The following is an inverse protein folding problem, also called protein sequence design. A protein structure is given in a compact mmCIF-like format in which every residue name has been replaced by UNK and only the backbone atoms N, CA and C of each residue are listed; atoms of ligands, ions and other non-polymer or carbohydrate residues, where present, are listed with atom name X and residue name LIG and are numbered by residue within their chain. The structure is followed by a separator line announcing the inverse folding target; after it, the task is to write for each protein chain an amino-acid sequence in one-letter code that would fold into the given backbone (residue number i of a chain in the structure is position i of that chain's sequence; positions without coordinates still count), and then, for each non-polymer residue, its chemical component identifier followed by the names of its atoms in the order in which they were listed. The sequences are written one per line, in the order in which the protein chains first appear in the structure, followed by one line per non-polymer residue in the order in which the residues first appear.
data_IF_454800515590
#
_entry.id   IF_454800515590
#
_cell.length_a   1.000
_cell.length_b   1.000
_cell.length_c   1.000
_cell.angle_alpha   90.00
_cell.angle_beta   90.00
_cell.angle_gamma   90.00
#
_symmetry.space_group_name_H-M   'P 1'
#
loop_
_entity.id
_entity.type
_entity.pdbx_description
1 polymer ?
#
# COMPACT_ATOMS: atom_id res chain seq x y z
N UNK A 1 -4.91 5.96 10.09
CA UNK A 1 -4.22 7.08 9.92
C UNK A 1 -4.01 7.99 11.24
N UNK A 2 -3.09 7.64 12.41
CA UNK A 2 -3.34 8.06 13.72
C UNK A 2 -2.47 8.86 14.00
N UNK A 3 -0.69 9.01 12.88
CA UNK A 3 0.01 9.77 14.09
C UNK A 3 1.24 10.34 12.95
N UNK A 4 0.71 11.30 12.19
CA UNK A 4 1.54 11.84 11.21
C UNK A 4 3.02 12.65 12.05
N UNK A 5 2.73 12.58 13.12
CA UNK A 5 3.69 13.12 14.37
C UNK A 5 4.71 12.50 14.50
N UNK A 6 4.37 10.94 14.94
CA UNK A 6 5.59 9.88 15.18
C UNK A 6 5.83 9.24 13.70
N UNK A 7 5.10 8.30 13.22
CA UNK A 7 5.00 8.21 11.84
C UNK A 7 5.33 8.25 10.43
N UNK A 8 7.12 8.32 10.29
CA UNK A 8 7.57 8.19 9.19
C UNK A 8 7.17 7.38 8.19
N UNK A 9 6.38 6.69 8.33
CA UNK A 9 6.02 5.55 7.07
C UNK A 9 4.43 6.34 6.67
N UNK A 10 3.30 6.83 7.60
CA UNK A 10 2.66 7.81 7.31
C UNK A 10 3.10 9.01 6.79
N UNK A 11 4.01 9.98 7.03
CA UNK A 11 4.27 10.78 6.31
C UNK A 11 4.34 10.64 4.94
N UNK A 12 5.19 9.49 4.65
CA UNK A 12 5.79 9.22 3.40
C UNK A 12 4.51 8.86 2.33
N UNK A 13 3.59 8.19 3.04
CA UNK A 13 2.33 8.01 2.48
C UNK A 13 1.68 8.77 2.04
N UNK A 14 1.59 10.01 2.42
CA UNK A 14 0.83 11.32 2.61
C UNK A 14 1.53 12.10 0.92
N UNK A 15 3.07 12.10 1.20
CA UNK A 15 3.72 12.80 0.27
C UNK A 15 3.99 11.98 -0.93
N UNK A 16 3.61 10.60 -0.77
CA UNK A 16 4.23 9.83 -2.09
C UNK A 16 2.45 9.68 -2.67
N UNK A 17 1.60 10.13 -2.17
CA UNK A 17 0.35 10.03 -2.75
C UNK A 17 0.41 12.02 -4.10
N UNK A 18 0.74 11.35 -4.87
CA UNK A 18 1.10 12.59 -5.23
C UNK A 18 -0.14 13.40 -5.74
N UNK A 19 -1.67 12.91 -5.94
CA UNK A 19 -2.87 13.43 -6.13
C UNK A 19 -3.15 14.30 -4.88
N UNK A 20 -2.84 13.67 -3.59
CA UNK A 20 -2.91 14.67 -2.41
C UNK A 20 -2.28 15.52 -2.12
N UNK A 21 -1.10 16.09 -2.48
CA UNK A 21 -0.68 17.06 -2.43
C UNK A 21 -0.46 18.31 -3.42
N UNK A 22 -0.77 17.82 -4.51
CA UNK A 22 -1.09 18.33 -5.87
C UNK A 22 -2.88 18.89 -5.26
N UNK A 23 -3.83 18.22 -4.67
CA UNK A 23 -4.90 18.66 -3.86
C UNK A 23 -4.76 20.16 -2.89
N UNK A 24 -3.59 19.65 -2.06
CA UNK A 24 -2.89 20.20 -0.74
C UNK A 24 -2.39 21.70 -1.33
N UNK A 25 -2.16 21.26 -2.35
CA UNK A 25 -1.31 22.74 -2.92
C UNK A 25 -2.42 23.75 -2.98
N UNK A 26 -3.61 23.03 -4.35
CA UNK A 26 -4.73 24.36 -4.26
C UNK A 26 -5.25 24.54 -3.05
N UNK A 27 -5.67 23.89 -1.56
CA UNK A 27 -5.91 24.15 -0.80
C UNK A 27 -5.52 24.79 0.09
N UNK A 28 -4.32 24.45 0.29
CA UNK A 28 -3.63 25.10 1.70
C UNK A 28 -3.31 27.16 1.25
N UNK A 29 -3.76 27.33 -0.02
CA UNK A 29 -3.26 29.03 0.02
C UNK A 29 -1.72 29.38 0.28
N UNK A 30 -0.64 28.72 0.33
CA UNK A 30 0.29 28.86 0.51
C UNK A 30 1.38 29.57 -0.60
N UNK A 31 1.73 30.58 -1.03
CA UNK A 31 1.93 30.59 -2.60
C UNK A 31 3.55 30.73 -2.32
N UNK A 32 4.15 30.29 -3.18
CA UNK A 32 5.39 29.91 -3.49
C UNK A 32 6.28 30.85 -4.15
N UNK A 33 7.39 30.76 -4.30
CA UNK A 33 8.31 31.05 -5.58
C UNK A 33 8.76 30.21 -6.64
N UNK A 34 8.36 30.40 -7.82
CA UNK A 34 8.74 29.33 -8.72
C UNK A 34 10.00 29.41 -9.28
N UNK A 35 10.60 28.41 -9.16
CA UNK A 35 12.38 28.27 -9.22
C UNK A 35 12.51 26.77 -9.78
N UNK A 36 13.46 27.15 -11.18
CA UNK A 36 13.95 26.17 -12.03
C UNK A 36 12.45 25.27 -11.96
N UNK A 37 11.39 25.55 -12.09
CA UNK A 37 10.20 24.34 -12.93
C UNK A 37 9.68 24.00 -11.63
N UNK A 38 9.46 24.72 -10.32
CA UNK A 38 9.25 23.94 -8.83
C UNK A 38 8.84 25.05 -7.73
N UNK A 39 7.99 25.47 -7.14
CA UNK A 39 7.73 25.98 -6.28
C UNK A 39 8.58 25.84 -5.18
N UNK A 40 8.97 26.77 -4.51
CA UNK A 40 10.47 26.77 -3.61
C UNK A 40 9.92 27.77 -2.48
N UNK A 41 10.62 27.45 -1.34
CA UNK A 41 9.81 27.99 -0.05
C UNK A 41 11.20 28.11 0.58
N UNK A 42 11.38 29.67 1.08
CA UNK A 42 12.79 29.74 2.42
C UNK A 42 12.21 29.38 3.88
N UNK A 43 13.38 29.11 4.72
CA UNK A 43 13.09 29.24 6.35
C UNK A 43 12.15 29.81 6.70
N UNK A 44 12.24 30.69 6.18
CA UNK A 44 11.33 32.09 7.23
C UNK A 44 10.03 32.06 6.73
N UNK A 45 9.72 31.86 5.40
CA UNK A 45 8.70 31.50 4.42
C UNK A 45 7.86 30.38 5.16
N UNK A 46 8.59 29.23 6.02
CA UNK A 46 8.35 28.11 6.37
C UNK A 46 7.69 28.50 7.71
N UNK A 47 8.62 28.97 8.72
CA UNK A 47 8.07 29.82 9.33
C UNK A 47 7.06 30.49 10.10
N UNK A 48 7.04 31.51 8.87
CA UNK A 48 6.18 32.46 8.97
C UNK A 48 4.52 31.61 9.01
N UNK A 49 4.85 30.46 8.19
CA UNK A 49 3.22 29.95 7.45
C UNK A 49 3.10 29.02 8.79
N UNK A 50 3.94 28.64 9.24
CA UNK A 50 3.16 27.49 10.95
C UNK A 50 3.71 28.19 12.14
N UNK A 51 3.67 29.97 12.09
CA UNK A 51 3.72 31.00 12.75
C UNK A 51 4.83 30.22 14.11
N UNK A 52 5.80 30.11 13.88
CA UNK A 52 6.62 29.55 14.39
C UNK A 52 8.24 30.11 14.63
N UNK A 53 8.88 29.88 15.22
CA UNK A 53 10.15 31.05 15.66
C UNK A 53 11.13 30.26 14.25
N UNK A 54 12.16 30.54 13.33
CA UNK A 54 13.49 30.07 12.42
C UNK A 54 13.99 29.13 12.89
N UNK A 55 14.12 29.38 14.26
CA UNK A 55 15.23 28.34 15.15
C UNK A 55 14.34 27.49 15.28
N UNK A 56 13.34 27.06 15.76
CA UNK A 56 12.49 25.83 15.33
C UNK A 56 12.75 25.02 14.37
N UNK A 57 12.79 25.87 13.08
CA UNK A 57 12.50 25.21 11.63
C UNK A 57 14.02 24.46 11.87
N UNK A 58 15.12 25.65 12.29
CA UNK A 58 16.62 25.12 12.42
C UNK A 58 16.67 23.73 12.78
N UNK A 59 16.34 23.64 14.30
CA UNK A 59 16.14 22.76 14.99
C UNK A 59 15.67 21.44 14.10
N UNK A 60 14.55 21.38 13.70
CA UNK A 60 13.75 20.22 12.68
C UNK A 60 14.52 19.83 11.61
N UNK A 61 15.25 20.90 10.87
CA UNK A 61 16.70 20.52 9.96
C UNK A 61 17.55 19.56 10.85
N UNK A 62 18.34 20.17 11.36
CA UNK A 62 19.55 18.95 12.12
C UNK A 62 18.96 17.87 12.62
N UNK A 63 17.47 17.61 13.51
CA UNK A 63 17.00 16.52 13.83
C UNK A 63 16.53 15.55 12.85
N UNK A 64 16.20 16.32 11.46
CA UNK A 64 15.25 15.45 10.61
C UNK A 64 15.90 15.63 9.36
N UNK A 65 17.23 15.65 9.48
CA UNK A 65 18.12 16.46 7.74
C UNK A 65 17.40 15.51 7.10
N UNK A 66 17.69 14.04 7.31
CA UNK A 66 17.79 13.11 5.87
C UNK A 66 16.43 13.06 5.35
N UNK A 67 15.53 12.97 6.47
CA UNK A 67 13.98 13.14 6.14
C UNK A 67 13.73 13.99 5.28
N UNK A 68 13.78 15.43 5.78
CA UNK A 68 13.90 16.70 4.59
C UNK A 68 14.45 16.71 3.62
N UNK A 69 15.55 16.47 3.80
CA UNK A 69 16.16 16.10 2.87
C UNK A 69 15.60 15.46 1.23
N UNK A 70 15.45 14.20 1.42
CA UNK A 70 14.92 13.08 1.11
C UNK A 70 13.41 13.61 0.59
N UNK A 71 12.63 14.74 1.21
CA UNK A 71 11.74 14.87 0.64
C UNK A 71 11.23 16.40 -0.07
N UNK A 72 12.73 17.11 -0.05
CA UNK A 72 13.01 18.45 -1.17
C UNK A 72 13.06 19.47 -0.61
N UNK A 73 13.72 19.19 0.62
CA UNK A 73 14.94 20.33 1.16
C UNK A 73 16.39 20.19 1.09
N UNK A 74 16.81 21.48 0.18
CA UNK A 74 18.02 21.59 -0.39
C UNK A 74 18.64 23.08 0.15
N UNK A 75 20.13 22.76 -0.01
CA UNK A 75 20.69 24.00 0.28
C UNK A 75 21.49 24.48 -1.26
N UNK A 76 20.72 25.49 -1.35
CA UNK A 76 20.94 26.52 -1.98
C UNK A 76 22.92 26.86 -2.30
N UNK A 77 23.21 27.05 -3.50
CA UNK A 77 24.99 27.74 -2.89
C UNK A 77 25.25 28.10 -4.45
N UNK A 78 26.42 29.02 -4.58
CA UNK A 78 27.09 29.54 -5.64
C UNK A 78 25.87 29.66 -6.89
N UNK A 79 26.49 29.26 -7.58
CA UNK A 79 25.31 29.63 -8.84
C UNK A 79 23.94 29.82 -9.01
N UNK A 80 23.77 28.62 -8.34
CA UNK A 80 22.35 28.65 -8.38
C UNK A 80 21.31 29.85 -6.89
N UNK A 81 22.60 29.78 -6.21
CA UNK A 81 21.94 30.74 -5.42
C UNK A 81 21.93 32.27 -6.06
N UNK A 82 22.54 32.49 -6.59
CA UNK A 82 22.66 33.93 -7.43
C UNK A 82 21.40 34.07 -8.43
N UNK A 83 21.43 33.02 -8.87
CA UNK A 83 20.25 33.01 -9.96
C UNK A 83 18.92 32.60 -9.33
N UNK A 84 18.83 32.54 -7.94
CA UNK A 84 17.26 32.72 -6.91
C UNK A 84 17.48 33.99 -6.75
N UNK A 85 18.27 34.57 -6.32
CA UNK A 85 18.61 36.32 -5.58
C UNK A 85 18.00 37.11 -6.80
N UNK A 86 18.46 36.67 -8.24
CA UNK A 86 18.33 37.62 -9.00
C UNK A 86 17.13 37.46 -9.43
N UNK A 87 16.29 36.87 -8.78
CA UNK A 87 14.53 36.63 -9.59
C UNK A 87 14.15 36.95 -8.09
N UNK A 88 14.17 36.61 -7.04
CA UNK A 88 13.43 36.78 -5.77
C UNK A 88 14.09 37.65 -4.54
N UNK A 89 15.35 38.32 -4.41
CA UNK A 89 16.25 39.26 -3.61
C UNK A 89 14.69 40.17 -2.85
N UNK A 90 14.11 41.23 -4.35
CA UNK A 90 13.24 41.94 -3.46
C UNK A 90 12.26 41.40 -2.39
N UNK A 91 12.04 40.15 -2.57
CA UNK A 91 10.47 39.36 -1.72
C UNK A 91 10.89 38.85 -0.40
N UNK A 92 12.42 37.91 -0.83
CA UNK A 92 12.63 37.50 0.00
C UNK A 92 13.30 37.76 1.28
N UNK A 93 14.27 39.05 1.25
CA UNK A 93 14.88 40.02 2.19
C UNK A 93 15.67 39.19 2.84
N UNK A 94 16.57 38.54 1.77
CA UNK A 94 18.07 37.64 1.87
C UNK A 94 19.53 38.75 1.89
N UNK A 95 19.90 38.80 2.71
CA UNK A 95 20.98 39.61 2.88
C UNK A 95 22.11 39.20 1.84
N UNK A 96 22.47 40.59 1.00
CA UNK A 96 23.79 40.13 -0.03
C UNK A 96 24.60 39.69 -0.02
N UNK A 97 25.01 39.27 1.19
CA UNK A 97 25.85 38.60 2.10
C UNK A 97 26.02 37.66 2.49
N UNK A 98 24.61 36.70 2.00
CA UNK A 98 24.16 35.49 2.01
C UNK A 98 24.93 34.15 1.45
N UNK A 99 25.65 33.73 1.11
CA UNK A 99 26.71 32.37 0.73
C UNK A 99 25.56 30.94 0.51
N UNK A 100 24.99 30.73 1.75
CA UNK A 100 24.00 29.42 1.30
C UNK A 100 22.19 29.66 1.67
N UNK A 101 21.45 29.41 1.07
CA UNK A 101 20.21 29.36 1.18
C UNK A 101 19.76 27.93 1.71
N UNK A 102 18.62 27.48 2.35
CA UNK A 102 17.76 26.35 2.33
C UNK A 102 16.22 26.90 1.94
N UNK A 103 16.08 25.96 0.58
CA UNK A 103 14.82 26.20 0.21
C UNK A 103 14.28 24.55 0.43
N UNK A 104 12.75 24.84 0.39
CA UNK A 104 12.25 23.79 0.57
C UNK A 104 11.41 23.44 -1.21
N UNK A 105 10.78 22.47 -1.15
CA UNK A 105 9.63 22.67 -2.20
C UNK A 105 8.40 22.15 -1.64
N UNK A 106 7.30 22.27 -1.86
CA UNK A 106 5.84 22.00 -1.00
C UNK A 106 5.68 20.68 -0.66
N UNK A 107 6.58 19.81 -0.90
CA UNK A 107 6.13 18.39 -0.07
C UNK A 107 7.31 18.55 1.06
N UNK A 108 8.44 18.74 1.23
CA UNK A 108 9.27 19.37 2.09
C UNK A 108 8.36 20.25 3.79
N UNK A 109 7.95 21.15 3.09
CA UNK A 109 6.75 22.23 3.96
C UNK A 109 5.33 21.42 4.63
N UNK A 110 5.08 20.50 3.29
CA UNK A 110 3.85 19.47 3.98
C UNK A 110 5.17 18.73 5.58
N UNK A 111 5.61 18.04 5.12
CA UNK A 111 6.38 17.16 6.28
C UNK A 111 7.28 17.89 7.54
N UNK A 112 7.63 19.39 6.76
CA UNK A 112 8.06 20.22 7.93
C UNK A 112 6.32 20.62 9.06
N UNK A 113 5.66 20.52 8.95
CA UNK A 113 3.83 20.82 9.43
C UNK A 113 3.79 19.00 10.00
N UNK A 114 3.71 18.39 9.65
CA UNK A 114 3.95 16.74 9.97
C UNK A 114 4.96 16.26 10.97
N UNK A 115 6.12 17.39 11.21
CA UNK A 115 7.09 16.96 12.43
C UNK A 115 6.30 18.17 13.50
N UNK A 116 5.97 19.38 12.94
CA UNK A 116 5.61 20.39 14.03
C UNK A 116 4.78 20.35 14.86
N UNK A 117 5.18 19.48 15.94
CA UNK A 117 4.08 19.26 16.99
C UNK A 117 3.47 19.98 18.09
N UNK A 118 4.27 21.78 18.35
CA UNK A 118 3.55 22.50 19.13
C UNK A 118 2.91 23.69 18.41
N UNK A 119 3.20 23.74 17.62
CA UNK A 119 2.19 24.54 16.58
C UNK A 119 0.49 23.97 16.10
N UNK A 120 0.33 25.00 17.12
CA UNK A 120 -0.98 24.71 16.34
C UNK A 120 -1.64 25.07 14.99
N UNK A 121 -1.15 26.06 14.18
CA UNK A 121 -1.01 25.90 12.93
C UNK A 121 -0.78 24.80 12.06
N UNK A 122 0.19 24.30 12.53
CA UNK A 122 0.86 22.93 11.84
C UNK A 122 -0.16 21.83 12.45
N UNK A 123 -1.00 21.93 13.51
CA UNK A 123 -1.99 20.58 14.07
C UNK A 123 -3.21 21.43 13.04
N UNK A 124 -3.92 22.26 12.47
CA UNK A 124 -4.46 22.12 11.58
C UNK A 124 -4.58 22.07 10.10
N UNK A 125 -2.78 21.70 9.93
CA UNK A 125 -2.50 22.01 8.59
C UNK A 125 -2.18 20.21 8.90
N UNK A 126 -1.90 19.30 9.73
CA UNK A 126 -2.31 18.17 10.06
C UNK A 126 -3.43 17.44 9.82
N UNK A 127 -5.07 17.55 10.34
CA UNK A 127 -5.81 17.83 10.08
C UNK A 127 -6.50 17.94 9.07
N UNK A 128 -6.27 18.89 8.21
CA UNK A 128 -6.83 19.62 6.95
C UNK A 128 -6.07 18.64 5.82
N UNK A 129 -4.93 18.07 6.09
CA UNK A 129 -3.48 16.66 5.03
C UNK A 129 -4.35 15.33 5.24
N UNK A 130 -5.23 14.80 6.53
CA UNK A 130 -5.76 13.68 6.61
C UNK A 130 -7.27 13.84 5.70
N UNK A 131 -7.68 14.92 5.74
CA UNK A 131 -9.10 15.22 5.20
C UNK A 131 -8.85 15.01 3.89
N UNK A 132 -8.66 15.82 3.23
CA UNK A 132 -7.82 15.66 1.80
C UNK A 132 -7.37 14.77 1.09
N UNK A 133 -6.44 13.82 2.01
CA UNK A 133 -5.71 12.33 1.57
C UNK A 133 -6.97 11.54 1.46
N UNK A 134 -7.78 11.49 2.53
CA UNK A 134 -8.98 10.62 2.13
C UNK A 134 -10.26 10.86 1.25
N UNK A 135 -10.44 12.07 1.15
CA UNK A 135 -11.02 12.56 0.33
C UNK A 135 -10.79 12.47 -1.26
N UNK A 136 -9.14 12.60 -1.49
CA UNK A 136 -8.53 12.34 -2.56
C UNK A 136 -8.66 10.67 -2.97
N UNK A 137 -8.22 9.87 -2.26
CA UNK A 137 -8.61 8.24 -2.38
C UNK A 137 -9.96 8.00 -2.75
N UNK A 138 -10.66 8.33 -1.63
CA UNK A 138 -12.17 8.29 -2.02
C UNK A 138 -12.71 8.25 -3.38
N UNK A 139 -12.41 9.72 -3.54
CA UNK A 139 -12.58 10.50 -4.95
C UNK A 139 -12.33 9.56 -6.55
N UNK A 140 -11.34 9.17 -6.12
CA UNK A 140 -10.44 8.75 -7.45
C UNK A 140 -11.13 7.38 -7.37
N UNK A 141 -10.88 6.56 -5.90
CA UNK A 141 -11.59 4.82 -6.11
C UNK A 141 -13.03 4.92 -6.66
N UNK A 142 -13.59 6.51 -6.78
CA UNK A 142 -14.74 5.58 -7.17
C UNK A 142 -16.32 5.85 -5.70
N UNK A 143 -15.77 6.37 -4.75
CA UNK A 143 -16.91 6.21 -4.04
C UNK A 143 -16.53 5.06 -2.51
N UNK A 144 -15.41 4.26 -2.83
CA UNK A 144 -14.98 3.21 -1.75
C UNK A 144 -13.90 2.43 -1.90
N UNK A 145 -13.09 2.36 -1.12
CA UNK A 145 -12.11 1.66 -1.12
C UNK A 145 -11.78 0.26 -0.89
N UNK A 146 -12.95 -0.78 -0.55
CA UNK A 146 -13.26 -2.06 0.11
C UNK A 146 -12.66 -2.85 -1.19
N UNK A 147 -12.87 -2.91 -2.24
CA UNK A 147 -12.53 -3.11 -3.74
C UNK A 147 -11.48 -2.51 -4.58
N UNK A 148 -10.23 -1.62 -4.03
CA UNK A 148 -9.81 -1.14 -4.72
C UNK A 148 -8.22 -1.75 -5.39
N UNK A 149 -8.61 -3.12 -4.84
CA UNK A 149 -7.54 -3.80 -5.55
C UNK A 149 -8.04 -4.08 -7.25
N UNK A 150 -9.27 -4.41 -7.17
CA UNK A 150 -9.83 -4.44 -8.86
C UNK A 150 -9.19 -3.46 -9.41
N UNK A 151 -8.98 -2.22 -9.12
CA UNK A 151 -8.27 -1.16 -10.26
C UNK A 151 -7.09 -1.60 -10.39
N UNK A 152 -6.16 -2.48 -10.52
CA UNK A 152 -5.68 -2.87 -10.93
C UNK A 152 -5.21 -4.17 -11.94
N UNK A 153 -4.49 -4.30 -12.79
CA UNK A 153 -4.84 -4.49 -14.21
C UNK A 153 -3.86 -6.03 -13.76
N UNK A 154 -3.22 -6.37 -13.33
CA UNK A 154 -2.77 -7.61 -12.40
C UNK A 154 -3.89 -8.22 -11.63
N UNK A 155 -5.21 -7.88 -11.27
CA UNK A 155 -5.82 -8.19 -10.46
C UNK A 155 -6.69 -9.34 -11.01
N UNK A 156 -7.37 -9.03 -12.11
CA UNK A 156 -8.12 -10.03 -12.99
C UNK A 156 -7.59 -11.48 -13.30
N UNK A 157 -6.28 -11.37 -14.06
CA UNK A 157 -5.43 -12.28 -14.46
C UNK A 157 -5.65 -13.41 -12.91
N UNK A 158 -4.88 -13.10 -11.44
CA UNK A 158 -4.59 -13.12 -10.64
C UNK A 158 -5.77 -14.37 -9.67
N UNK A 159 -7.09 -13.58 -10.32
CA UNK A 159 -8.10 -13.73 -9.63
C UNK A 159 -8.62 -15.21 -10.14
N UNK A 160 -8.72 -15.18 -11.83
CA UNK A 160 -8.77 -16.18 -12.75
C UNK A 160 -7.63 -17.17 -12.56
N UNK A 161 -6.80 -17.01 -12.33
CA UNK A 161 -5.64 -18.48 -11.68
C UNK A 161 -5.65 -18.70 -10.31
N UNK A 162 -6.47 -17.97 -9.42
CA UNK A 162 -6.33 -18.40 -8.09
C UNK A 162 -7.76 -19.49 -7.80
N UNK A 163 -9.35 -19.15 -8.79
CA UNK A 163 -10.46 -20.10 -9.06
C UNK A 163 -9.98 -21.00 -9.45
N UNK A 164 -8.99 -21.34 -10.43
CA UNK A 164 -8.75 -22.31 -11.44
C UNK A 164 -7.47 -23.38 -10.01
N UNK A 165 -6.66 -22.89 -9.14
CA UNK A 165 -5.90 -23.42 -8.40
C UNK A 165 -6.49 -23.97 -6.89
N UNK A 166 -7.69 -23.35 -6.72
CA UNK A 166 -8.75 -23.34 -5.67
C UNK A 166 -9.54 -24.40 -5.99
N UNK A 167 -9.66 -24.90 -7.42
CA UNK A 167 -10.80 -25.62 -7.77
C UNK A 167 -9.92 -27.19 -7.15
N UNK A 168 -8.80 -27.20 -8.13
CA UNK A 168 -7.59 -28.37 -7.96
C UNK A 168 -6.95 -28.69 -6.65
N UNK A 169 -6.75 -27.78 -5.64
CA UNK A 169 -6.83 -27.79 -3.81
C UNK A 169 -7.75 -28.90 -3.80
N UNK A 170 -9.56 -28.23 -3.76
CA UNK A 170 -10.42 -28.65 -3.21
C UNK A 170 -10.56 -29.77 -3.45
N UNK A 171 -10.68 -30.10 -4.71
CA UNK A 171 -10.41 -31.60 -5.39
C UNK A 171 -9.72 -32.78 -4.87
N UNK A 172 -8.45 -32.15 -4.78
CA UNK A 172 -7.10 -32.86 -3.74
C UNK A 172 -7.56 -33.04 -2.44
N UNK A 173 -7.98 -31.93 -1.81
CA UNK A 173 -8.19 -32.29 -0.36
C UNK A 173 -9.54 -32.96 0.17
N UNK A 174 -10.80 -33.07 -0.94
CA UNK A 174 -11.60 -33.54 -1.04
C UNK A 174 -11.67 -35.20 -1.17
N UNK A 175 -10.53 -35.69 -2.10
CA UNK A 175 -10.49 -37.53 -2.41
C UNK A 175 -9.18 -37.74 -1.47
N UNK A 176 -7.67 -37.02 -0.99
CA UNK A 176 -7.02 -37.30 -0.59
C UNK A 176 -6.66 -36.95 1.49
N UNK A 177 -8.05 -36.53 1.95
CA UNK A 177 -7.26 -35.90 3.45
C UNK A 177 -8.98 -36.17 3.65
N UNK A 178 -8.28 -36.63 5.47
CA UNK A 178 -9.16 -37.24 5.80
C UNK A 178 -10.10 -36.29 6.95
N UNK A 179 -11.08 -36.19 7.40
CA UNK A 179 -11.97 -34.72 8.11
C UNK A 179 -13.54 -34.70 7.44
N UNK A 180 -14.35 -33.67 8.45
CA UNK A 180 -15.26 -33.50 8.29
C UNK A 180 -15.46 -32.81 6.73
N UNK A 181 -16.73 -33.64 5.96
CA UNK A 181 -16.64 -33.04 4.41
C UNK A 181 -16.95 -31.83 4.16
N UNK A 182 -17.25 -30.72 5.00
CA UNK A 182 -17.36 -29.05 4.76
C UNK A 182 -16.56 -28.60 5.37
N UNK A 183 -16.08 -28.85 6.66
CA UNK A 183 -15.50 -28.13 8.16
C UNK A 183 -13.66 -27.90 7.59
N UNK A 184 -13.42 -29.27 7.04
CA UNK A 184 -11.73 -29.38 6.34
C UNK A 184 -11.25 -28.44 5.60
N UNK A 185 -12.25 -28.02 4.80
CA UNK A 185 -11.85 -27.02 3.77
C UNK A 185 -11.40 -25.75 4.71
N UNK A 186 -12.18 -25.07 5.17
CA UNK A 186 -11.87 -23.56 6.27
C UNK A 186 -10.81 -24.12 7.11
N UNK A 187 -10.64 -25.45 7.61
CA UNK A 187 -9.46 -25.13 8.28
C UNK A 187 -8.14 -25.52 7.89
N UNK A 188 -8.30 -26.25 6.57
CA UNK A 188 -7.04 -26.36 5.88
C UNK A 188 -6.65 -24.83 5.32
N UNK A 189 -7.52 -23.87 4.35
CA UNK A 189 -7.70 -22.87 3.98
C UNK A 189 -6.90 -22.00 5.07
N UNK A 190 -7.31 -21.78 6.33
CA UNK A 190 -7.12 -20.70 7.53
C UNK A 190 -5.79 -21.18 7.90
N UNK A 191 -5.32 -22.81 7.70
CA UNK A 191 -3.47 -22.59 7.75
C UNK A 191 -3.06 -22.21 6.69
N UNK A 192 -3.41 -22.16 5.39
CA UNK A 192 -2.62 -21.25 4.30
C UNK A 192 -2.64 -19.91 4.57
N UNK A 193 -3.82 -19.23 5.41
CA UNK A 193 -4.02 -17.93 5.66
C UNK A 193 -2.85 -17.46 6.33
N UNK A 194 -2.67 -18.39 7.64
CA UNK A 194 -1.90 -18.26 8.54
C UNK A 194 -0.57 -18.12 8.11
N UNK A 195 -0.20 -18.92 6.99
CA UNK A 195 1.31 -18.85 6.67
C UNK A 195 1.76 -18.06 5.58
N UNK A 196 0.25 -17.23 4.87
CA UNK A 196 0.67 -16.31 4.08
C UNK A 196 0.79 -15.04 4.75
N UNK A 197 -0.32 -14.60 5.70
CA UNK A 197 -0.01 -13.19 6.43
C UNK A 197 -0.51 -13.28 7.60
N UNK A 198 -0.18 -14.37 8.17
CA UNK A 198 -0.53 -14.50 10.07
C UNK A 198 -1.53 -14.26 9.82
N UNK A 199 -3.02 -14.12 9.87
CA UNK A 199 -4.11 -13.82 10.15
C UNK A 199 -5.76 -15.11 9.55
N UNK A 200 -6.35 -15.35 10.42
CA UNK A 200 -7.24 -16.45 10.31
C UNK A 200 -8.30 -15.17 9.22
N UNK A 201 -9.24 -15.78 7.97
CA UNK A 201 -10.43 -15.60 7.66
C UNK A 201 -11.34 -14.60 8.36
N UNK A 202 -11.56 -14.90 9.26
CA UNK A 202 -12.63 -13.98 10.43
C UNK A 202 -12.44 -13.01 11.03
N UNK A 203 -10.89 -12.84 11.14
CA UNK A 203 -10.27 -12.27 11.93
C UNK A 203 -9.74 -10.79 10.72
N UNK A 204 -9.53 -10.60 9.22
CA UNK A 204 -9.18 -10.22 8.66
C UNK A 204 -10.77 -9.63 7.97
N UNK A 205 -11.72 -10.23 7.75
CA UNK A 205 -13.23 -9.95 7.40
C UNK A 205 -13.70 -9.11 8.42
N UNK A 206 -12.96 -9.28 9.75
CA UNK A 206 -13.34 -8.23 10.82
C UNK A 206 -13.13 -6.83 10.94
N UNK A 207 -11.83 -7.12 10.01
CA UNK A 207 -10.83 -5.76 9.82
C UNK A 207 -11.16 -4.95 8.71
N UNK A 208 -11.83 -5.57 7.67
CA UNK A 208 -12.27 -4.86 6.52
C UNK A 208 -13.47 -4.93 7.06
N UNK A 209 -14.08 -5.27 7.76
CA UNK A 209 -16.25 -4.81 8.07
C UNK A 209 -16.90 -5.96 6.75
N UNK A 210 -16.42 -6.69 6.47
CA UNK A 210 -16.98 -7.75 5.39
C UNK A 210 -17.97 -8.17 6.11
N UNK A 211 -19.21 -8.38 5.36
CA UNK A 211 -20.54 -9.48 5.37
C UNK A 211 -20.00 -11.04 5.88
N UNK A 212 -20.98 -11.63 6.50
CA UNK A 212 -20.83 -13.07 5.93
C UNK A 212 -20.63 -13.78 4.94
N UNK A 213 -21.34 -13.10 3.85
CA UNK A 213 -21.62 -13.66 2.74
C UNK A 213 -20.54 -12.83 1.77
N UNK A 214 -19.53 -12.27 2.11
CA UNK A 214 -18.61 -11.76 1.12
C UNK A 214 -17.25 -12.95 1.04
N UNK A 215 -17.48 -12.75 0.00
CA UNK A 215 -16.13 -13.14 -0.64
C UNK A 215 -14.77 -12.78 -0.54
N UNK A 216 -13.95 -13.13 0.56
CA UNK A 216 -13.00 -12.63 1.44
C UNK A 216 -11.73 -12.63 0.13
N UNK A 217 -11.38 -13.63 -0.82
CA UNK A 217 -10.46 -13.15 -1.55
C UNK A 217 -10.61 -12.18 -3.02
N UNK A 218 -11.60 -12.26 -3.00
CA UNK A 218 -12.15 -10.37 -3.45
C UNK A 218 -11.74 -9.25 -3.18
N UNK A 219 -11.21 -9.25 -1.74
CA UNK A 219 -10.99 -7.95 -1.64
C UNK A 219 -9.03 -8.33 -1.87
N UNK A 220 -8.22 -9.38 -1.99
CA UNK A 220 -7.06 -8.99 -1.64
C UNK A 220 -6.64 -8.74 -3.06
N UNK A 221 -5.25 -8.36 -3.08
CA UNK A 221 -3.78 -7.84 -4.20
C UNK A 221 -3.46 -8.92 -4.34
N UNK A 222 -3.58 -8.60 -5.93
CA UNK A 222 -3.16 -9.72 -7.30
C UNK A 222 -1.91 -10.35 -6.32
N UNK A 223 -0.76 -9.79 -5.78
CA UNK A 223 0.53 -10.61 -5.44
C UNK A 223 0.56 -11.37 -4.01
N UNK A 224 -0.74 -11.07 -3.11
CA UNK A 224 -1.22 -11.99 -2.38
C UNK A 224 -2.36 -13.21 -2.77
N UNK A 225 -3.15 -13.18 -4.06
CA UNK A 225 -3.75 -13.99 -4.61
C UNK A 225 -2.80 -14.92 -5.56
N UNK A 226 -1.43 -14.15 -6.20
CA UNK A 226 -0.71 -15.27 -6.40
C UNK A 226 -0.15 -16.03 -5.48
N UNK A 227 0.74 -15.68 -4.62
CA UNK A 227 0.92 -16.51 -3.28
C UNK A 227 -0.23 -17.06 -2.70
N UNK A 228 -1.51 -17.38 -2.57
CA UNK A 228 -2.45 -17.92 -1.83
C UNK A 228 -2.38 -19.35 -3.11
N UNK A 229 -2.68 -19.10 -4.63
CA UNK A 229 -2.62 -19.71 -5.32
C UNK A 229 -1.36 -20.97 -5.47
N UNK A 230 -0.23 -20.44 -5.17
CA UNK A 230 1.42 -21.04 -4.75
C UNK A 230 1.58 -22.06 -3.80
N UNK A 231 0.81 -21.60 -2.90
CA UNK A 231 0.50 -22.68 -1.43
C UNK A 231 -0.68 -23.74 -2.28
N UNK A 232 -2.02 -22.75 -2.12
CA UNK A 232 -2.65 -23.98 -2.82
C UNK A 232 -2.61 -25.31 -4.06
N UNK A 233 -1.80 -24.76 -5.16
CA UNK A 233 -0.86 -25.49 -6.10
C UNK A 233 -0.33 -26.63 -5.76
N UNK A 234 0.98 -25.84 -4.76
CA UNK A 234 2.09 -26.63 -4.57
C UNK A 234 1.64 -27.77 -2.58
N UNK A 235 0.34 -27.59 -2.31
CA UNK A 235 0.16 -28.43 -1.27
C UNK A 235 -0.74 -29.69 -1.76
N UNK A 236 -1.45 -28.95 -2.88
CA UNK A 236 -2.30 -30.11 -3.61
C UNK A 236 -1.84 -30.88 -3.97
N UNK A 237 -0.25 -30.93 -4.40
CA UNK A 237 0.76 -31.50 -5.64
C UNK A 237 1.02 -32.96 -4.48
N UNK A 238 1.31 -31.89 -3.38
CA UNK A 238 2.37 -32.76 -2.29
C UNK A 238 1.16 -33.79 -1.35
N UNK A 239 0.29 -33.18 -1.12
CA UNK A 239 -0.83 -33.88 -0.58
C UNK A 239 -1.36 -35.49 -1.57
N UNK A 240 -1.47 -34.95 -2.54
CA UNK A 240 -1.47 -36.16 -4.10
C UNK A 240 -0.90 -36.94 -3.75
N UNK A 241 0.65 -36.45 -3.80
CA UNK A 241 1.44 -37.40 -4.09
C UNK A 241 1.98 -38.16 -2.28
N UNK A 242 1.94 -37.48 -1.71
CA UNK A 242 1.76 -38.62 -0.46
C UNK A 242 0.18 -39.51 -0.38
N UNK A 243 -0.15 -39.21 -0.81
CA UNK A 243 -1.68 -39.73 -0.93
C UNK A 243 -1.21 -41.34 -1.96
N UNK A 244 -0.44 -40.77 -2.83
CA UNK A 244 -0.34 -42.21 -3.49
C UNK A 244 0.87 -43.12 -3.00
N UNK A 245 1.88 -42.44 -2.27
CA UNK A 245 3.35 -42.89 -1.92
C UNK A 245 2.46 -44.16 -0.49
N UNK A 246 1.80 -43.62 0.36
CA UNK A 246 0.94 -44.22 0.96
C UNK A 246 -0.07 -45.38 0.70
N UNK A 247 -0.04 -45.37 -0.41
CA UNK A 247 -0.97 -46.76 -1.18
C UNK A 247 -2.87 -46.20 -1.15
N UNK A 248 -2.74 -45.10 -1.39
CA UNK A 248 -4.35 -44.38 -0.89
C UNK A 248 -5.35 -44.22 0.47
N UNK A 249 -4.17 -44.18 1.40
CA UNK A 249 -4.49 -43.62 2.43
C UNK A 249 -4.64 -41.93 2.98
N UNK A 250 -5.93 -41.93 3.07
CA UNK A 250 -6.21 -40.25 3.58
C UNK A 250 -5.19 -39.75 4.36
N UNK A 251 -4.89 -38.87 4.23
CA UNK A 251 -3.64 -38.33 4.98
C UNK A 251 -4.30 -37.25 6.47
N UNK A 252 -4.06 -37.08 7.10
CA UNK A 252 -4.76 -36.28 8.28
C UNK A 252 -4.64 -34.90 7.84
N UNK A 253 -5.50 -33.63 9.34
CA UNK A 253 -4.97 -32.39 9.33
C UNK A 253 -4.16 -32.13 9.50
N UNK A 254 -3.53 -32.86 10.40
CA UNK A 254 -2.08 -32.71 11.18
C UNK A 254 -0.82 -32.57 10.04
N UNK A 255 -1.35 -33.48 9.34
CA UNK A 255 -0.15 -33.58 8.57
C UNK A 255 -0.11 -32.79 6.78
N UNK A 256 -1.26 -32.56 6.73
CA UNK A 256 -1.49 -31.21 5.83
C UNK A 256 -1.03 -29.76 6.62
N UNK A 257 -0.98 -29.72 8.01
CA UNK A 257 -0.80 -28.61 8.41
C UNK A 257 1.00 -28.74 8.55
N UNK A 258 1.78 -29.60 8.59
CA UNK A 258 3.23 -29.80 8.40
C UNK A 258 3.68 -29.26 7.10
N UNK A 259 3.00 -30.10 5.80
CA UNK A 259 3.14 -29.68 4.48
C UNK A 259 2.97 -28.14 4.18
N UNK A 260 1.85 -27.36 4.89
CA UNK A 260 2.24 -26.14 4.80
C UNK A 260 2.86 -25.29 5.45
N UNK A 261 3.39 -25.82 6.71
CA UNK A 261 4.62 -25.15 7.21
C UNK A 261 5.89 -25.32 6.90
N UNK A 262 6.16 -26.51 6.08
CA UNK A 262 7.46 -27.12 5.24
C UNK A 262 7.76 -26.21 4.07
N UNK A 263 6.19 -25.52 3.10
CA UNK A 263 6.29 -25.12 2.57
C UNK A 263 6.30 -23.64 2.68
N UNK A 264 6.20 -23.06 4.06
CA UNK A 264 6.23 -21.48 4.79
C UNK A 264 7.79 -21.53 4.61
N UNK A 265 7.99 -22.44 5.00
CA UNK A 265 9.73 -22.34 5.24
C UNK A 265 10.97 -22.31 4.46
N UNK A 266 10.46 -22.97 3.20
CA UNK A 266 10.98 -23.10 1.77
C UNK A 266 11.78 -21.58 1.50
N UNK A 267 13.09 -21.79 1.55
CA UNK A 267 13.64 -20.37 0.37
C UNK A 267 12.99 -19.83 -0.33
N UNK A 268 12.23 -20.55 -0.97
CA UNK A 268 11.48 -20.50 -2.38
C UNK A 268 10.75 -19.62 -2.22
N UNK A 269 9.62 -19.78 -1.44
CA UNK A 269 8.91 -19.31 -0.36
C UNK A 269 8.67 -17.91 -0.08
N UNK A 270 9.85 -17.90 0.70
CA UNK A 270 9.92 -16.43 1.87
C UNK A 270 9.86 -15.09 1.05
N UNK A 271 10.54 -14.92 -0.03
CA UNK A 271 10.08 -13.75 -0.96
C UNK A 271 8.42 -13.45 -1.56
N UNK A 272 7.74 -14.48 -1.30
CA UNK A 272 6.50 -14.50 -2.40
C UNK A 272 5.70 -13.99 -0.77
N UNK A 273 5.95 -14.69 0.13
CA UNK A 273 5.20 -14.48 1.63
C UNK A 273 5.36 -12.81 2.11
N UNK A 274 6.88 -12.70 1.64
CA UNK A 274 7.82 -11.63 2.17
C UNK A 274 6.40 -9.84 1.23
N UNK A 275 6.67 -10.40 0.32
CA UNK A 275 6.02 -9.44 -0.42
C UNK A 275 4.03 -9.75 -0.42
N UNK A 276 4.12 -10.62 -0.29
CA UNK A 276 2.45 -10.39 0.40
C UNK A 276 2.15 -9.68 1.16
N UNK A 277 2.59 -9.95 3.05
CA UNK A 277 2.72 -9.28 3.59
C UNK A 277 2.85 -7.63 3.85
N UNK A 278 4.37 -7.49 2.99
CA UNK A 278 4.39 -6.12 3.21
C UNK A 278 3.19 -5.28 1.87
N UNK A 279 2.75 -5.85 1.14
CA UNK A 279 1.89 -5.32 0.00
C UNK A 279 1.21 -5.33 0.97
N UNK A 280 0.10 -6.02 1.55
CA UNK A 280 -1.21 -6.25 2.21
C UNK A 280 -1.34 -5.16 3.46
N UNK A 281 -0.32 -5.86 4.36
CA UNK A 281 -0.01 -3.83 5.63
C UNK A 281 0.00 -2.78 4.99
N UNK A 282 0.61 -2.40 3.97
CA UNK A 282 1.26 -1.14 3.89
C UNK A 282 -0.26 -0.50 2.76
N UNK A 283 -0.60 -1.50 1.95
CA UNK A 283 -1.55 -0.69 1.14
C UNK A 283 -3.02 -0.64 1.88
N UNK A 284 -3.20 -1.72 2.68
CA UNK A 284 -4.55 -1.87 3.57
C UNK A 284 -4.62 -0.19 4.29
N UNK A 285 -3.11 0.24 4.94
CA UNK A 285 -2.90 1.01 5.76
C UNK A 285 -3.21 2.54 4.87
N UNK A 286 -2.75 1.99 3.81
CA UNK A 286 -2.53 3.74 2.71
C UNK A 286 -3.75 4.17 2.08
N UNK A 287 -4.57 2.62 1.70
CA UNK A 287 -6.03 2.83 1.17
C UNK A 287 -7.38 2.68 1.55
N UNK A 288 -7.22 1.80 2.48
CA UNK A 288 -7.89 1.26 3.04
C UNK A 288 -8.65 1.55 4.46
N UNK A 289 -7.63 2.10 5.06
CA UNK A 289 -7.30 2.75 6.85
C UNK A 289 -7.63 1.68 7.57
N UNK A 290 -6.61 0.76 7.32
CA UNK A 290 -6.95 -0.71 7.83
C UNK A 290 -5.71 -1.16 8.03
N UNK A 291 -5.35 -1.43 9.82
CA UNK A 291 -4.19 -1.73 10.28
C UNK A 291 -4.05 -3.42 10.78
N UNK A 292 -3.09 -4.06 10.27
CA UNK A 292 -2.87 -5.14 10.61
C UNK A 292 -2.09 -4.98 11.46
N UNK A 293 -2.12 -6.20 12.98
CA UNK A 293 -1.39 -6.32 13.68
C UNK A 293 -0.33 -7.56 14.17
N UNK A 294 -0.77 -8.06 13.18
CA UNK A 294 -0.18 -9.73 13.16
C UNK A 294 1.13 -9.65 12.06
N UNK A 295 1.06 -8.63 10.99
CA UNK A 295 2.13 -8.23 9.75
C UNK A 295 2.61 -6.84 9.90
N UNK A 296 2.32 -6.13 11.46
CA UNK A 296 2.78 -4.83 10.94
C UNK A 296 4.10 -4.42 11.09
N UNK A 297 4.59 -5.38 11.01
CA UNK A 297 6.48 -5.55 10.99
C UNK A 297 7.06 -5.45 9.68
N UNK A 298 5.91 -5.96 8.67
CA UNK A 298 6.40 -5.84 7.34
C UNK A 298 5.04 -4.38 6.40
N UNK A 299 4.98 -3.41 7.71
CA UNK A 299 4.54 -1.98 6.77
C UNK A 299 5.22 -1.49 6.54
N UNK A 300 5.37 -0.11 5.06
CA UNK A 300 6.18 -0.04 4.19
C UNK A 300 5.47 1.16 3.95
N UNK A 301 6.14 2.13 3.46
CA UNK A 301 5.47 3.60 2.65
C UNK A 301 5.18 3.00 1.08
N UNK A 302 3.69 3.21 0.73
CA UNK A 302 3.35 2.95 -0.55
C UNK A 302 4.15 4.18 -1.57
N UNK A 303 4.61 3.57 -2.78
CA UNK A 303 5.52 4.50 -3.58
C UNK A 303 4.55 5.46 -4.47
N UNK A 304 4.77 6.35 -5.09
CA UNK A 304 4.07 7.06 -5.85
C UNK A 304 3.89 5.81 -7.15
N UNK A 305 4.18 5.02 -7.32
CA UNK A 305 3.85 4.08 -8.61
C UNK A 305 2.69 3.37 -7.95
N UNK A 306 2.68 3.08 -6.50
CA UNK A 306 1.42 2.25 -6.01
C UNK A 306 0.37 2.74 -6.15
N UNK A 307 0.45 4.27 -5.74
CA UNK A 307 -0.47 5.37 -5.50
C UNK A 307 -0.83 5.46 -7.17
N UNK A 308 -0.53 5.58 -8.49
CA UNK A 308 -0.42 5.62 -9.61
C UNK A 308 -1.42 5.07 -10.15
N UNK A 309 -1.14 3.09 -9.76
CA UNK A 309 -1.53 2.02 -9.99
C UNK A 309 -2.96 1.89 -9.49
N UNK A 310 -3.26 2.06 -8.33
CA UNK A 310 -4.46 2.15 -7.37
C UNK A 310 -5.88 3.77 -7.40
N UNK A 311 -5.14 4.59 -8.06
CA UNK A 311 -5.77 5.73 -7.72
C UNK A 311 -5.84 6.76 -8.72
N UNK A 312 -4.46 6.39 -9.80
CA UNK A 312 -4.01 7.03 -10.39
C UNK A 312 -4.49 6.74 -11.90
N UNK A 313 -3.17 7.20 -13.22
CA UNK A 313 -3.32 7.47 -14.20
C UNK A 313 -3.21 5.64 -14.94
N UNK A 314 -2.37 4.96 -14.09
CA UNK A 314 -2.69 3.75 -14.62
C UNK A 314 -3.67 2.60 -13.75
N UNK A 315 -4.89 3.22 -12.89
CA UNK A 315 -5.76 2.57 -12.07
C UNK A 315 -6.56 2.80 -13.46
N UNK A 316 -7.34 1.00 -13.72
CA UNK A 316 -8.04 0.95 -14.91
C UNK A 316 -9.20 1.30 -14.03
N UNK A 317 -10.72 1.37 -15.05
CA UNK A 317 -11.67 1.50 -14.70
C UNK A 317 -11.99 -0.45 -14.95
N UNK A 318 -12.80 -1.01 -13.67
CA UNK A 318 -13.41 -2.45 -13.51
C UNK A 318 -13.76 -2.64 -15.22
N UNK A 319 -14.77 -2.32 -15.78
CA UNK A 319 -15.60 -1.83 -16.85
C UNK A 319 -14.71 -2.02 -18.15
N UNK A 320 -13.56 -1.70 -17.68
CA UNK A 320 -12.24 -1.16 -19.13
C UNK A 320 -11.84 -3.03 -18.58
N UNK A 321 -11.38 -3.24 -17.39
CA UNK A 321 -10.58 -4.34 -17.41
C UNK A 321 -11.71 -5.42 -17.95
N UNK A 322 -12.63 -5.83 -17.57
CA UNK A 322 -13.64 -6.29 -18.01
C UNK A 322 -13.77 -6.85 -19.64
N UNK A 323 -13.25 -5.42 -20.31
CA UNK A 323 -13.62 -5.52 -22.21
C UNK A 323 -12.47 -6.37 -22.80
N UNK A 324 -11.41 -6.17 -21.85
CA UNK A 324 -10.15 -6.56 -22.79
C UNK A 324 -10.01 -7.79 -23.02
N UNK A 325 -9.37 -8.35 -24.49
CA UNK A 325 -9.41 -9.30 -24.85
C UNK A 325 -9.49 -10.36 -24.14
N UNK A 326 -8.19 -10.63 -23.96
CA UNK A 326 -7.58 -11.98 -22.71
C UNK A 326 -8.45 -12.08 -21.80
N UNK A 327 -9.08 -11.01 -21.02
CA UNK A 327 -10.43 -11.32 -19.72
C UNK A 327 -11.49 -11.83 -20.36
N UNK A 328 -11.88 -11.35 -21.69
CA UNK A 328 -13.01 -11.84 -21.97
C UNK A 328 -13.10 -13.67 -22.65
N UNK A 329 -11.61 -13.78 -23.35
CA UNK A 329 -11.19 -15.00 -23.81
C UNK A 329 -11.09 -16.38 -21.89
N UNK A 330 -10.58 -15.36 -21.40
CA UNK A 330 -11.04 -16.59 -20.11
C UNK A 330 -11.46 -16.57 -19.17
N UNK A 331 -13.07 -15.76 -19.10
CA UNK A 331 -14.56 -15.81 -19.04
C UNK A 331 -15.09 -16.38 -19.62
N UNK A 332 -15.09 -16.44 -21.02
CA UNK A 332 -15.19 -17.29 -21.85
C UNK A 332 -15.47 -19.51 -21.71
N UNK A 333 -13.41 -18.97 -21.73
CA UNK A 333 -13.01 -20.84 -21.24
C UNK A 333 -13.65 -21.43 -19.88
N UNK A 334 -13.44 -20.43 -18.96
CA UNK A 334 -14.67 -20.64 -17.27
C UNK A 334 -15.86 -20.66 -17.65
N UNK A 335 -16.59 -20.32 -18.21
CA UNK A 335 -17.83 -21.06 -18.79
C UNK A 335 -18.03 -21.80 -19.21
N UNK A 336 -17.25 -22.22 -20.10
CA UNK A 336 -17.42 -23.79 -21.02
C UNK A 336 -16.93 -24.71 -20.35
N UNK A 337 -16.46 -24.39 -19.18
CA UNK A 337 -15.70 -25.34 -18.60
C UNK A 337 -16.65 -25.75 -17.39
N UNK A 338 -17.69 -24.70 -17.11
CA UNK A 338 -18.78 -25.11 -16.08
C UNK A 338 -20.07 -25.62 -16.95
N UNK A 339 -20.39 -25.87 -18.17
CA UNK A 339 -21.29 -26.36 -18.72
C UNK A 339 -20.84 -27.46 -18.97
N UNK A 340 -19.33 -27.76 -19.23
CA UNK A 340 -19.19 -29.35 -19.40
C UNK A 340 -19.18 -30.40 -18.25
N UNK A 341 -19.29 -29.87 -17.02
CA UNK A 341 -19.07 -30.68 -15.77
C UNK A 341 -21.17 -30.83 -15.21
#
# INVERSE_FOLDING_TARGET
MNDLTVSNIERQNVLNNRYAVEALQENLGFTGMLFEGEYRFTKKMVADFYEVDERTIERLLEEHSDELKYNGYVLSKGKQLKEFKLQFAPVINVGSKTTQLGLFNFRAVLNVGMLLTESEKAKKVRARILDIVISTINKRAGGGTKYINARDLEFLPAAIEEDNYRKNFTTAVGKCVKGHQTFKYAQITDFIYQAVFKEKAKEYKTLLKLETKDNLRKTLYAEVLRCISSFENGISFAIEAEYKQNGGEQLSLERVKELITEQEQSPAMQPFIYDARSKMASRDVAFRDVFHNNIAGYLRAVTPEEFDRFIGDKSIDFDEIMELPENKEVLKRLKQADDDE
#
